data_IF_330578408039
#
_entry.id   IF_330578408039
#
_cell.length_a   1.000
_cell.length_b   1.000
_cell.length_c   1.000
_cell.angle_alpha   90.00
_cell.angle_beta   90.00
_cell.angle_gamma   90.00
#
_symmetry.space_group_name_H-M   'P 1'
#
loop_
_entity.id
_entity.type
_entity.pdbx_description
1 polymer ?
#
# COMPACT_ATOMS: atom_id res chain seq x y z
N UNK A 1 18.05 4.57 -18.10
CA UNK A 1 17.37 5.39 -16.64
C UNK A 1 16.25 5.73 -17.12
N UNK A 2 15.14 4.77 -17.13
CA UNK A 2 13.69 4.78 -17.83
C UNK A 2 13.31 5.08 -16.81
N UNK A 3 12.75 6.79 -16.66
CA UNK A 3 11.18 6.52 -15.71
C UNK A 3 10.16 6.97 -17.14
N UNK A 4 9.36 5.61 -16.50
CA UNK A 4 8.08 6.14 -17.25
C UNK A 4 7.56 7.07 -16.01
N UNK A 5 7.67 8.23 -16.34
CA UNK A 5 6.09 9.63 -16.43
C UNK A 5 5.04 9.36 -16.98
N UNK A 6 4.57 8.70 -16.06
CA UNK A 6 2.86 9.13 -16.70
C UNK A 6 2.07 9.76 -16.59
N UNK A 7 1.74 11.32 -17.27
CA UNK A 7 1.48 12.17 -17.50
C UNK A 7 -0.12 12.48 -17.09
N UNK A 8 -0.55 12.72 -16.00
CA UNK A 8 -1.60 13.08 -15.73
C UNK A 8 -1.91 13.61 -14.12
N UNK A 9 -2.70 14.85 -14.07
CA UNK A 9 -2.91 15.66 -13.16
C UNK A 9 -3.05 15.01 -11.78
N UNK A 10 -2.92 15.84 -10.40
CA UNK A 10 -2.98 15.55 -9.24
C UNK A 10 -2.78 14.28 -8.77
N UNK A 11 -1.43 13.71 -8.24
CA UNK A 11 -1.17 12.64 -7.92
C UNK A 11 -0.12 13.27 -6.69
N UNK A 12 -1.08 13.02 -5.49
CA UNK A 12 -0.34 13.27 -3.84
C UNK A 12 0.37 11.92 -3.51
N UNK A 13 0.52 10.84 -4.38
CA UNK A 13 1.61 9.83 -4.28
C UNK A 13 2.43 9.54 -5.68
N UNK A 14 3.68 9.39 -5.65
CA UNK A 14 4.47 9.36 -6.63
C UNK A 14 5.13 7.54 -6.63
N UNK A 15 4.94 6.81 -7.31
CA UNK A 15 5.69 5.75 -7.36
C UNK A 15 7.01 5.68 -8.26
N UNK A 16 8.05 5.11 -7.45
CA UNK A 16 9.01 5.24 -7.99
C UNK A 16 10.07 3.50 -7.82
N UNK A 17 10.19 3.07 -9.30
CA UNK A 17 10.69 1.38 -9.52
C UNK A 17 12.39 1.53 -9.82
N UNK A 18 13.06 0.84 -9.23
CA UNK A 18 14.23 0.76 -9.28
C UNK A 18 14.72 -0.52 -9.92
N UNK A 19 15.68 -0.92 -10.68
CA UNK A 19 16.36 -2.81 -10.41
C UNK A 19 15.43 -3.36 -11.19
N UNK A 20 14.59 -2.57 -11.91
CA UNK A 20 13.49 -3.58 -12.97
C UNK A 20 14.49 -4.78 -13.69
N UNK A 21 14.33 -6.12 -13.81
CA UNK A 21 14.87 -7.11 -14.23
C UNK A 21 13.95 -8.05 -14.61
N UNK A 22 13.85 -8.00 -16.20
CA UNK A 22 13.31 -9.09 -16.66
C UNK A 22 13.96 -10.76 -16.65
N UNK A 23 12.90 -11.45 -16.01
CA UNK A 23 13.38 -13.09 -15.51
C UNK A 23 13.41 -14.52 -16.83
N UNK A 24 13.41 -15.59 -16.34
CA UNK A 24 13.22 -16.10 -17.18
C UNK A 24 11.59 -16.18 -17.51
N UNK A 25 10.98 -16.24 -18.73
CA UNK A 25 9.63 -16.03 -19.57
C UNK A 25 8.98 -14.87 -19.39
N UNK A 26 7.89 -14.83 -18.35
CA UNK A 26 6.94 -13.41 -18.19
C UNK A 26 6.95 -13.40 -16.56
N UNK A 27 8.31 -13.55 -15.55
CA UNK A 27 8.70 -13.23 -14.34
C UNK A 27 9.50 -12.12 -14.81
N UNK A 28 9.30 -11.03 -13.64
CA UNK A 28 9.86 -9.69 -13.69
C UNK A 28 10.31 -9.93 -12.08
N UNK A 29 11.08 -8.93 -12.01
CA UNK A 29 12.14 -8.92 -10.91
C UNK A 29 12.39 -7.26 -10.54
N UNK A 30 11.98 -6.74 -9.62
CA UNK A 30 12.26 -5.44 -9.23
C UNK A 30 12.61 -5.68 -8.04
N UNK A 31 13.59 -4.29 -7.44
CA UNK A 31 14.90 -4.84 -6.55
C UNK A 31 14.05 -3.97 -5.32
N UNK A 32 13.38 -2.73 -6.21
CA UNK A 32 13.01 -1.93 -4.80
C UNK A 32 11.71 -0.76 -5.79
N UNK A 33 10.54 -0.56 -5.15
CA UNK A 33 9.46 0.15 -4.91
C UNK A 33 9.62 1.28 -3.82
N UNK A 34 9.47 2.52 -4.04
CA UNK A 34 9.21 3.26 -3.42
C UNK A 34 7.80 4.23 -3.68
N UNK A 35 7.08 4.06 -2.69
CA UNK A 35 6.05 5.25 -2.55
C UNK A 35 6.23 6.23 -2.32
N UNK A 36 6.22 7.43 -2.75
CA UNK A 36 6.45 8.53 -2.23
C UNK A 36 5.18 9.59 -2.28
N UNK A 37 5.04 10.86 -1.18
CA UNK A 37 4.25 11.71 -1.32
C UNK A 37 4.97 13.32 -1.87
N UNK A 38 4.74 13.78 -3.04
CA UNK A 38 6.03 14.81 -3.19
C UNK A 38 6.93 14.16 -3.09
N UNK A 39 8.05 15.41 -2.01
CA UNK A 39 9.86 14.74 -2.32
C UNK A 39 9.42 13.55 -1.01
N UNK A 40 8.44 13.14 -0.17
CA UNK A 40 8.82 12.12 0.58
C UNK A 40 8.50 10.82 0.78
N UNK A 41 9.30 9.84 1.12
CA UNK A 41 9.26 8.52 1.04
C UNK A 41 8.40 7.95 2.07
N UNK A 42 7.13 7.71 1.50
CA UNK A 42 6.05 7.17 2.79
C UNK A 42 6.42 5.56 2.91
N UNK A 43 6.54 4.54 1.65
CA UNK A 43 7.28 3.44 2.04
C UNK A 43 8.64 2.98 1.25
N UNK A 44 8.90 1.77 1.66
CA UNK A 44 9.82 1.38 1.07
C UNK A 44 9.70 -0.19 0.60
N UNK A 45 9.23 -0.95 -0.53
CA UNK A 45 9.20 -2.44 -0.74
C UNK A 45 10.21 -2.99 -1.28
N UNK A 46 10.94 -3.86 -1.03
CA UNK A 46 12.10 -4.64 -1.32
C UNK A 46 12.12 -5.97 -2.26
N UNK A 47 12.64 -6.53 -3.36
CA UNK A 47 12.81 -7.90 -3.62
C UNK A 47 11.45 -8.53 -4.23
N UNK A 48 10.70 -7.40 -5.09
CA UNK A 48 9.28 -7.57 -5.74
C UNK A 48 9.62 -8.48 -7.09
N UNK A 49 8.58 -9.76 -6.59
CA UNK A 49 8.50 -10.78 -7.50
C UNK A 49 7.24 -10.36 -8.35
N UNK A 50 7.02 -10.39 -9.54
CA UNK A 50 6.10 -10.27 -10.45
C UNK A 50 6.20 -11.70 -11.62
N UNK A 51 4.90 -11.70 -11.66
CA UNK A 51 4.81 -12.78 -12.88
C UNK A 51 3.28 -12.66 -13.66
N UNK A 52 4.19 -12.15 -14.97
CA UNK A 52 2.61 -11.63 -16.48
C UNK A 52 1.80 -12.95 -16.68
N UNK A 53 0.86 -12.68 -17.38
CA UNK A 53 -0.32 -13.95 -17.70
C UNK A 53 0.23 -13.64 -19.10
N UNK A 54 0.73 -14.35 -20.17
CA UNK A 54 1.05 -14.07 -21.73
C UNK A 54 0.10 -14.10 -22.35
N UNK A 55 -0.67 -15.24 -22.15
CA UNK A 55 -2.51 -15.22 -22.81
C UNK A 55 -3.19 -13.89 -22.87
N UNK A 56 -3.21 -12.87 -21.74
CA UNK A 56 -4.45 -12.00 -21.94
C UNK A 56 -3.29 -10.73 -22.09
N UNK A 57 -2.14 -10.92 -22.72
CA UNK A 57 -1.30 -9.78 -23.93
C UNK A 57 -1.90 -9.64 -24.84
N UNK A 58 -2.59 -10.90 -25.52
CA UNK A 58 -3.14 -11.04 -26.73
C UNK A 58 -4.22 -10.72 -26.90
N UNK A 59 -4.69 -10.67 -25.94
CA UNK A 59 -5.97 -9.33 -25.43
C UNK A 59 -5.89 -8.11 -24.86
N UNK A 60 -4.76 -7.72 -25.26
CA UNK A 60 -4.50 -6.85 -24.64
C UNK A 60 -4.52 -5.91 -23.23
N UNK A 61 -4.53 -6.90 -22.19
CA UNK A 61 -4.70 -7.26 -20.81
C UNK A 61 -3.11 -7.64 -20.63
N UNK A 62 -3.00 -6.31 -19.19
CA UNK A 62 -1.35 -6.83 -18.72
C UNK A 62 -2.21 -7.68 -17.08
N UNK A 63 -2.37 -8.86 -16.80
CA UNK A 63 -2.63 -9.65 -16.25
C UNK A 63 -1.39 -9.84 -14.62
N UNK A 64 -1.21 -8.92 -13.84
CA UNK A 64 0.20 -9.58 -12.93
C UNK A 64 -0.15 -10.30 -11.80
N UNK A 65 0.50 -11.31 -11.14
CA UNK A 65 0.40 -11.56 -9.94
C UNK A 65 1.57 -10.79 -9.25
N UNK A 66 1.58 -10.50 -8.27
CA UNK A 66 3.15 -9.62 -7.32
C UNK A 66 3.24 -10.34 -6.16
N UNK A 67 4.37 -10.84 -5.40
CA UNK A 67 4.82 -11.41 -4.08
C UNK A 67 6.06 -9.87 -3.85
N UNK A 68 5.87 -9.77 -2.90
CA UNK A 68 6.80 -8.88 -2.03
C UNK A 68 6.96 -9.40 -0.62
N UNK A 69 8.49 -10.11 -0.80
CA UNK A 69 9.07 -10.35 0.92
C UNK A 69 9.97 -9.75 1.20
N UNK A 70 9.74 -8.56 2.53
CA UNK A 70 10.41 -7.83 2.82
C UNK A 70 10.65 -7.96 4.63
N UNK A 71 11.14 -7.50 5.36
CA UNK A 71 11.62 -7.66 6.70
C UNK A 71 10.65 -6.78 7.39
N UNK A 72 9.74 -5.77 6.57
CA UNK A 72 9.09 -5.01 7.05
C UNK A 72 7.85 -5.42 6.78
N UNK A 73 7.31 -6.19 6.01
CA UNK A 73 6.00 -6.46 4.96
C UNK A 73 5.79 -7.55 3.85
N UNK A 74 5.56 -8.45 4.50
CA UNK A 74 4.83 -9.25 2.89
C UNK A 74 3.36 -8.77 2.37
N UNK A 75 3.56 -8.58 0.91
CA UNK A 75 2.57 -8.38 -0.03
C UNK A 75 2.34 -9.53 -1.07
N UNK A 76 1.08 -9.75 -1.77
CA UNK A 76 0.70 -10.75 -2.42
C UNK A 76 -0.55 -10.12 -3.32
N UNK A 77 -0.57 -10.63 -4.23
CA UNK A 77 -1.97 -10.01 -4.73
C UNK A 77 -2.10 -10.19 -6.39
N UNK A 78 -2.92 -9.43 -7.22
CA UNK A 78 -2.79 -9.75 -8.80
C UNK A 78 -3.67 -8.05 -8.87
N UNK A 79 -2.86 -7.73 -10.23
CA UNK A 79 -3.32 -6.61 -10.47
C UNK A 79 -3.40 -6.65 -12.16
N UNK A 80 -4.85 -6.51 -12.71
CA UNK A 80 -5.27 -6.35 -13.81
C UNK A 80 -5.57 -4.88 -14.68
N UNK A 81 -4.31 -4.50 -15.65
CA UNK A 81 -4.37 -3.97 -16.56
C UNK A 81 -5.23 -3.80 -17.98
N UNK A 82 -5.72 -2.85 -18.50
CA UNK A 82 -6.42 -2.68 -19.49
C UNK A 82 -6.29 -1.47 -19.94
N UNK A 83 -6.66 -0.94 -21.46
CA UNK A 83 -6.89 0.23 -21.94
C UNK A 83 -7.91 1.26 -21.12
N UNK A 84 -8.97 0.41 -20.78
CA UNK A 84 -10.11 1.03 -19.79
C UNK A 84 -10.28 0.78 -18.58
N UNK A 85 -9.90 -0.46 -18.08
CA UNK A 85 -9.85 -1.09 -16.80
C UNK A 85 -8.04 -1.25 -15.61
N UNK A 86 -8.40 -0.31 -15.03
CA UNK A 86 -7.12 -0.83 -13.86
C UNK A 86 -7.83 -1.79 -12.26
N UNK A 87 -8.14 -2.74 -12.22
CA UNK A 87 -8.22 -3.45 -11.19
C UNK A 87 -7.03 -4.39 -10.41
N UNK A 88 -7.38 -4.98 -9.41
CA UNK A 88 -6.30 -5.80 -8.14
C UNK A 88 -7.06 -6.18 -7.26
N UNK A 89 -6.69 -6.76 -6.70
CA UNK A 89 -6.31 -6.76 -5.09
C UNK A 89 -4.63 -7.26 -4.48
N UNK A 90 -4.63 -6.26 -3.75
CA UNK A 90 -3.36 -6.56 -2.48
C UNK A 90 -3.66 -7.72 -1.25
N UNK A 91 -2.92 -8.11 -1.09
CA UNK A 91 -3.03 -8.16 0.53
C UNK A 91 -1.86 -7.95 1.16
N UNK A 92 -1.96 -7.36 2.20
CA UNK A 92 -0.40 -7.39 3.05
C UNK A 92 -0.63 -7.44 4.19
N UNK A 93 0.53 -8.24 4.67
CA UNK A 93 0.79 -8.91 6.33
C UNK A 93 2.04 -8.53 7.27
N UNK A 94 1.49 -8.42 8.13
CA UNK A 94 2.36 -8.00 9.77
C UNK A 94 3.32 -6.49 8.45
N UNK A 95 2.86 -5.74 8.44
CA UNK A 95 3.16 -4.42 7.95
C UNK A 95 3.82 -3.75 9.32
N UNK A 96 4.76 -3.24 9.32
CA UNK A 96 5.82 -2.56 10.48
C UNK A 96 5.37 -1.32 10.46
N UNK A 97 4.59 -0.91 11.58
CA UNK A 97 4.10 0.67 11.84
C UNK A 97 5.59 1.50 11.52
N UNK A 98 6.39 1.09 11.84
CA UNK A 98 7.83 2.11 12.09
C UNK A 98 8.21 2.20 10.65
N UNK A 99 7.81 1.16 10.20
CA UNK A 99 8.10 1.33 8.28
C UNK A 99 7.06 2.80 7.57
N UNK A 100 6.32 3.12 7.96
CA UNK A 100 5.51 4.12 8.12
C UNK A 100 6.25 5.74 8.09
N UNK A 101 7.13 6.18 7.43
CA UNK A 101 7.56 7.34 8.03
C UNK A 101 6.47 8.25 7.85
N UNK A 102 5.62 8.70 7.34
CA UNK A 102 4.22 9.57 7.64
C UNK A 102 3.88 9.35 9.56
N UNK A 103 3.65 8.72 9.60
CA UNK A 103 3.34 8.48 11.36
C UNK A 103 3.93 9.86 12.36
N UNK A 104 5.60 9.38 11.72
CA UNK A 104 6.44 10.23 12.63
C UNK A 104 5.89 11.96 12.43
N UNK A 105 5.50 12.14 11.12
CA UNK A 105 5.42 13.69 10.75
C UNK A 105 4.32 14.15 11.47
N UNK A 106 3.34 13.22 11.58
CA UNK A 106 2.06 13.92 12.40
C UNK A 106 2.00 13.59 13.74
N UNK A 107 3.15 12.94 14.46
CA UNK A 107 3.76 13.48 15.76
C UNK A 107 2.68 12.09 16.55
N UNK A 108 2.22 10.99 15.59
CA UNK A 108 2.08 9.64 16.04
C UNK A 108 3.58 8.62 16.51
N UNK A 109 3.14 8.72 17.43
CA UNK A 109 4.95 7.79 17.35
C UNK A 109 4.28 6.46 18.53
N UNK A 110 4.61 4.95 17.68
CA UNK A 110 4.39 4.16 18.16
C UNK A 110 4.80 2.74 17.37
N UNK A 111 4.20 1.93 17.91
CA UNK A 111 5.20 0.46 17.26
C UNK A 111 3.63 -0.24 17.10
N UNK A 112 3.97 -1.41 16.19
CA UNK A 112 2.98 -2.57 15.89
C UNK A 112 2.81 -3.33 14.57
N UNK A 113 1.89 -3.64 14.05
CA UNK A 113 1.85 -4.69 12.77
C UNK A 113 0.32 -4.70 11.92
N UNK A 114 0.56 -3.98 10.84
CA UNK A 114 -0.64 -3.99 10.34
C UNK A 114 -0.58 -5.24 8.98
N UNK A 115 -1.62 -5.71 9.29
CA UNK A 115 -2.31 -6.84 8.46
C UNK A 115 -3.60 -6.27 7.46
N UNK A 116 -4.03 -6.69 6.24
CA UNK A 116 -4.79 -6.74 5.64
C UNK A 116 -5.44 -6.31 4.30
N UNK A 117 -6.22 -6.03 3.58
CA UNK A 117 -6.28 -6.21 1.86
C UNK A 117 -7.17 -4.63 1.60
N UNK A 118 -6.48 -4.38 0.39
CA UNK A 118 -7.34 -3.69 -0.54
C UNK A 118 -7.43 -4.09 -1.85
N UNK A 119 -8.33 -3.80 -2.05
CA UNK A 119 -8.97 -4.49 -3.53
C UNK A 119 -9.22 -2.63 -4.09
N UNK A 120 -8.69 -2.14 -5.50
CA UNK A 120 -9.26 -1.59 -6.50
C UNK A 120 -9.79 -2.33 -7.88
N UNK A 121 -10.67 -1.17 -8.44
CA UNK A 121 -11.53 -1.26 -9.77
C UNK A 121 -11.30 0.56 -10.09
N UNK A 122 -10.40 0.66 -11.08
CA UNK A 122 -10.26 2.44 -11.80
C UNK A 122 -10.67 2.86 -10.76
N UNK A 123 -11.60 3.83 -10.09
CA UNK A 123 -11.13 4.70 -9.63
C UNK A 123 -11.83 4.87 -7.86
N UNK A 124 -12.07 3.43 -7.94
CA UNK A 124 -12.75 3.24 -6.62
C UNK A 124 -11.50 2.57 -5.75
N UNK A 125 -11.64 2.25 -4.89
CA UNK A 125 -10.44 1.43 -3.60
C UNK A 125 -11.54 1.42 -2.45
N UNK A 126 -10.97 0.08 -2.31
CA UNK A 126 -12.01 -0.35 -0.04
C UNK A 126 -10.70 -0.92 0.09
N UNK A 127 -10.24 -0.70 1.54
CA UNK A 127 -9.21 -0.85 2.49
C UNK A 127 -10.21 -1.46 3.66
N UNK A 128 -9.52 -2.77 3.87
CA UNK A 128 -9.89 -3.63 5.48
C UNK A 128 -8.59 -4.02 6.08
N UNK A 129 -8.30 -3.15 7.10
CA UNK A 129 -6.88 -3.24 7.82
C UNK A 129 -7.50 -4.13 9.67
N UNK A 130 -6.48 -4.84 10.18
CA UNK A 130 -6.42 -4.70 11.30
C UNK A 130 -4.56 -4.70 11.53
N UNK A 131 -4.59 -4.10 13.11
CA UNK A 131 -3.49 -3.95 13.71
C UNK A 131 -3.99 -4.33 14.83
N UNK A 132 -2.63 -4.71 14.88
CA UNK A 132 -2.10 -6.04 16.30
C UNK A 132 -0.88 -5.61 16.70
N UNK A 133 -0.85 -6.01 18.54
CA UNK A 133 0.22 -5.56 18.70
C UNK A 133 0.83 -3.62 19.13
N UNK A 134 -0.34 -3.18 19.23
CA UNK A 134 -0.10 -1.91 18.95
C UNK A 134 0.30 -1.06 20.12
N UNK A 135 1.33 -0.24 20.27
CA UNK A 135 1.90 0.19 21.27
C UNK A 135 2.01 2.03 21.02
N UNK A 136 0.96 2.49 20.77
CA UNK A 136 0.49 4.29 20.35
C UNK A 136 0.80 5.31 21.79
N UNK A 137 1.79 6.78 21.94
CA UNK A 137 1.95 7.20 22.55
C UNK A 137 0.61 7.94 22.56
N UNK A 138 0.03 8.83 23.70
CA UNK A 138 -0.78 9.29 23.82
C UNK A 138 -0.96 10.39 22.26
N UNK A 139 -2.23 10.34 21.66
CA UNK A 139 -2.26 11.51 20.63
C UNK A 139 -3.15 13.08 21.01
N UNK A 140 -2.24 13.90 20.76
CA UNK A 140 -3.06 15.00 20.92
C UNK A 140 -3.38 16.22 19.77
N UNK A 141 -5.45 15.80 19.67
CA UNK A 141 -5.63 16.43 18.46
C UNK A 141 -6.46 17.64 18.76
N UNK A 142 -6.35 18.69 18.25
CA UNK A 142 -6.74 19.88 18.33
C UNK A 142 -6.27 20.61 19.94
N UNK A 143 -5.61 20.24 20.62
CA UNK A 143 -5.03 20.31 22.10
C UNK A 143 -6.18 19.46 23.49
N UNK A 144 -7.02 18.37 22.65
CA UNK A 144 -7.70 17.34 23.18
C UNK A 144 -6.63 16.42 22.68
N UNK A 145 -6.14 15.33 24.63
CA UNK A 145 -5.20 14.10 24.46
C UNK A 145 -6.14 13.23 24.62
N UNK A 146 -5.83 12.30 23.60
CA UNK A 146 -6.56 10.97 23.00
C UNK A 146 -5.77 9.56 23.87
N UNK A 147 -6.34 9.10 24.93
CA UNK A 147 -5.65 8.34 25.01
C UNK A 147 -5.09 7.06 24.25
N UNK A 148 -4.66 6.92 23.46
CA UNK A 148 -4.15 6.45 22.51
C UNK A 148 -3.73 5.17 22.87
N UNK A 149 -2.79 5.05 23.91
CA UNK A 149 -1.89 4.14 24.54
C UNK A 149 -2.50 2.99 25.08
N UNK A 150 -3.99 3.38 25.49
CA UNK A 150 -4.83 2.29 25.81
C UNK A 150 -5.19 1.10 24.49
N UNK A 151 -5.06 1.40 23.53
CA UNK A 151 -5.29 0.52 22.70
C UNK A 151 -4.16 -0.16 22.19
N UNK A 152 -4.14 -1.90 21.80
CA UNK A 152 -3.58 -2.74 21.50
C UNK A 152 -3.94 -3.32 20.33
N UNK A 153 -5.34 -3.08 19.62
CA UNK A 153 -5.83 -3.26 18.24
C UNK A 153 -6.83 -2.52 17.39
N UNK A 154 -6.40 -1.88 16.09
CA UNK A 154 -7.12 -1.72 15.76
C UNK A 154 -7.68 -1.86 14.48
N UNK A 155 -8.89 -1.88 14.32
CA UNK A 155 -9.61 -2.61 12.93
C UNK A 155 -10.04 -1.50 11.98
N UNK A 156 -10.49 -1.75 11.02
CA UNK A 156 -11.68 -0.76 10.08
C UNK A 156 -11.84 -1.06 8.92
N UNK A 157 -12.57 -0.49 8.03
CA UNK A 157 -12.51 -0.20 6.47
C UNK A 157 -12.56 1.11 6.44
N UNK A 158 -11.57 1.27 4.97
CA UNK A 158 -11.80 2.62 4.40
C UNK A 158 -12.18 2.75 2.68
N UNK A 159 -13.27 2.75 2.31
CA UNK A 159 -13.74 3.73 0.62
C UNK A 159 -12.94 4.65 0.00
N UNK A 160 -12.28 4.59 -0.82
CA UNK A 160 -12.04 5.87 -1.55
C UNK A 160 -13.30 5.64 -2.73
N UNK A 161 -13.09 7.10 -3.44
CA UNK A 161 -13.58 6.81 -4.54
C UNK A 161 -13.60 8.21 -4.68
N UNK A 162 -12.50 8.56 -6.19
CA UNK A 162 -12.13 9.25 -6.62
C UNK A 162 -11.31 10.15 -5.24
N UNK A 163 -11.54 11.38 -5.50
CA UNK A 163 -10.99 12.18 -4.08
C UNK A 163 -11.99 12.16 -3.11
N UNK A 164 -12.56 11.27 -2.76
CA UNK A 164 -12.98 11.37 -1.68
C UNK A 164 -12.91 10.18 -0.71
N UNK A 165 -12.60 10.19 0.85
CA UNK A 165 -11.90 8.80 1.48
C UNK A 165 -13.21 9.22 2.21
N UNK A 166 -13.73 7.54 2.66
CA UNK A 166 -15.08 7.37 3.36
C UNK A 166 -14.70 6.60 4.09
N UNK A 167 -14.67 7.18 5.44
CA UNK A 167 -14.38 5.94 6.49
C UNK A 167 -15.59 4.93 7.23
N UNK A 168 -15.68 4.02 6.35
CA UNK A 168 -16.73 2.81 6.93
C UNK A 168 -16.85 2.53 8.17
N UNK A 169 -15.92 1.77 8.79
CA UNK A 169 -15.78 1.44 10.16
C UNK A 169 -14.31 1.59 10.54
N UNK A 170 -14.25 2.21 11.80
CA UNK A 170 -13.10 1.92 12.65
C UNK A 170 -13.52 0.96 14.15
N UNK A 171 -12.20 0.67 14.45
CA UNK A 171 -12.70 -0.09 16.11
C UNK A 171 -11.64 -0.25 16.62
N UNK A 172 -11.10 0.33 18.07
CA UNK A 172 -10.19 0.24 18.70
C UNK A 172 -10.95 -0.89 20.14
N UNK A 173 -9.93 -2.10 20.06
CA UNK A 173 -9.26 -2.64 21.44
C UNK A 173 -8.52 -2.62 22.32
N UNK A 174 -8.60 -2.46 23.69
CA UNK A 174 -7.54 -2.45 24.98
C UNK A 174 -7.56 -3.52 25.66
#
# INVERSE_FOLDING_TARGET
>A
MNIMKDAAENHFLEIEIRGFKKGFLYDLFIDEVIIKSGQEEIMTLNNINSRINPFKLLIKNLDMSVEADSKKVKIKGFISLSKKNTNGKLEFKDLDLTALSFLGKRKIKGSGNISGSLIFNNSESHIEFISRNLSLEDIEISGIKTPASFFHSMSGAININNNLINIESVSFDG
#
